data_IF_701863192389
#
_entry.id   IF_701863192389
#
_cell.length_a   1.000
_cell.length_b   1.000
_cell.length_c   1.000
_cell.angle_alpha   90.00
_cell.angle_beta   90.00
_cell.angle_gamma   90.00
#
_symmetry.space_group_name_H-M   'P 1'
#
loop_
_entity.id
_entity.type
_entity.pdbx_description
1 polymer ?
#
# COMPACT_ATOMS: atom_id res chain seq x y z
N UNK A 1 5.52 7.18 -9.15
CA UNK A 1 6.65 8.29 -8.79
C UNK A 1 7.64 7.03 -8.20
N UNK A 2 8.67 6.42 -9.16
CA UNK A 2 10.04 5.64 -8.75
C UNK A 2 11.40 6.60 -9.06
N UNK A 3 12.23 6.43 -8.34
CA UNK A 3 13.49 7.01 -8.71
C UNK A 3 14.17 6.20 -9.53
N UNK A 4 13.76 5.11 -10.38
CA UNK A 4 14.17 4.40 -11.54
C UNK A 4 13.93 4.77 -12.48
N UNK A 5 14.87 4.82 -13.82
CA UNK A 5 14.50 5.32 -15.23
C UNK A 5 13.34 4.55 -16.03
N UNK A 6 13.35 3.21 -15.42
CA UNK A 6 11.82 2.40 -15.56
C UNK A 6 11.69 1.39 -14.79
N UNK A 7 10.31 1.81 -13.64
CA UNK A 7 9.68 1.17 -13.22
C UNK A 7 8.77 0.47 -13.47
N UNK A 8 8.53 -1.05 -13.77
CA UNK A 8 7.72 -1.37 -13.89
C UNK A 8 6.45 -1.41 -13.36
N UNK A 9 6.30 -0.77 -12.19
CA UNK A 9 5.07 -0.49 -11.58
C UNK A 9 4.57 -1.61 -10.33
N UNK A 10 5.54 -2.76 -10.45
CA UNK A 10 5.14 -3.13 -9.33
C UNK A 10 5.45 -3.74 -8.12
N UNK A 11 5.84 -2.80 -7.38
CA UNK A 11 6.39 -2.18 -5.71
C UNK A 11 5.07 -2.02 -5.11
N UNK A 12 3.66 -1.36 -5.87
CA UNK A 12 2.52 -1.03 -5.31
C UNK A 12 2.04 -2.28 -5.03
N UNK A 13 1.30 -2.94 -6.29
CA UNK A 13 1.26 -4.25 -6.11
C UNK A 13 1.34 -5.31 -5.31
N UNK A 14 2.85 -5.66 -5.61
CA UNK A 14 3.29 -6.54 -3.97
C UNK A 14 2.83 -6.18 -2.97
N UNK A 15 3.13 -4.59 -2.47
CA UNK A 15 2.94 -4.39 -1.42
C UNK A 15 1.07 -4.16 -0.61
N UNK A 16 0.12 -3.90 -2.10
CA UNK A 16 -1.39 -4.21 -1.85
C UNK A 16 -1.34 -5.81 -1.65
N UNK A 17 -1.31 -6.68 -2.07
CA UNK A 17 -1.26 -8.46 -2.00
C UNK A 17 -0.73 -8.92 -0.85
N UNK A 18 0.13 -8.63 -0.66
CA UNK A 18 0.45 -8.81 0.96
C UNK A 18 -0.15 -7.89 1.95
N UNK A 19 -0.68 -6.75 1.89
CA UNK A 19 -1.52 -6.33 2.72
C UNK A 19 -3.02 -7.04 3.03
N UNK A 20 -3.47 -7.49 1.91
CA UNK A 20 -4.88 -7.49 1.09
C UNK A 20 -4.80 -9.39 2.28
N UNK A 21 -3.77 -10.32 1.70
CA UNK A 21 -3.49 -11.52 2.60
C UNK A 21 -3.44 -11.26 4.15
N UNK A 22 -2.70 -10.18 4.67
CA UNK A 22 -3.00 -10.07 6.03
C UNK A 22 -4.32 -9.33 6.21
N UNK A 23 -5.00 -9.40 5.71
CA UNK A 23 -6.69 -8.78 6.18
C UNK A 23 -7.00 -7.38 6.38
N UNK A 24 -6.02 -6.45 5.94
CA UNK A 24 -5.70 -5.20 5.75
C UNK A 24 -5.61 -4.41 4.65
N UNK A 25 -5.63 -3.24 4.56
CA UNK A 25 -6.01 -2.72 3.05
C UNK A 25 -4.80 -1.04 3.39
N UNK A 26 -4.61 -1.10 2.21
CA UNK A 26 -3.64 0.46 2.21
C UNK A 26 -4.78 1.86 1.17
N UNK A 27 -4.64 3.11 1.50
CA UNK A 27 -5.36 4.13 0.99
C UNK A 27 -4.27 5.15 0.69
N UNK A 28 -4.35 5.88 -0.67
CA UNK A 28 -3.71 6.67 -0.69
C UNK A 28 -4.44 8.14 0.26
N UNK A 29 -3.35 8.69 0.92
CA UNK A 29 -3.46 10.44 1.41
C UNK A 29 -2.21 11.17 1.10
N UNK A 30 -3.24 12.25 -0.26
CA UNK A 30 -2.27 12.93 -0.89
C UNK A 30 -3.21 13.92 -1.13
N UNK A 31 -2.27 15.14 -1.73
CA UNK A 31 -2.74 16.28 -2.16
C UNK A 31 -1.67 16.45 -3.39
N UNK A 32 -2.44 17.22 -4.69
CA UNK A 32 -1.76 17.52 -5.81
C UNK A 32 -0.30 18.41 -5.26
N UNK A 33 0.84 17.89 -5.90
CA UNK A 33 1.93 18.39 -5.76
C UNK A 33 2.70 18.86 -4.30
N UNK A 34 2.07 18.09 -3.04
CA UNK A 34 2.48 17.75 -1.63
C UNK A 34 3.54 16.20 -1.61
N UNK A 35 3.21 15.73 -2.67
CA UNK A 35 3.83 14.57 -2.18
C UNK A 35 3.17 13.43 -2.18
N UNK A 36 2.92 12.39 -1.97
CA UNK A 36 2.23 11.10 -1.31
C UNK A 36 2.89 10.55 -0.43
N UNK A 37 1.50 10.22 0.36
CA UNK A 37 1.45 9.42 1.61
C UNK A 37 0.71 7.98 1.29
N UNK A 38 1.05 6.84 1.32
CA UNK A 38 0.30 5.71 1.65
C UNK A 38 0.04 5.77 2.88
N UNK A 39 -1.74 5.07 3.58
CA UNK A 39 -2.05 4.87 5.18
C UNK A 39 -1.83 3.31 4.80
N UNK A 40 -1.59 2.39 5.72
CA UNK A 40 -1.64 1.17 5.88
C UNK A 40 -2.21 0.56 7.14
N UNK A 41 -3.83 0.01 7.34
CA UNK A 41 -4.07 -0.75 8.25
C UNK A 41 -4.21 -2.05 8.15
N UNK A 42 -3.42 -2.85 9.56
CA UNK A 42 -3.73 -4.40 9.76
C UNK A 42 -4.78 -4.61 10.59
N UNK A 43 -5.27 -5.38 10.80
CA UNK A 43 -6.09 -6.44 12.19
C UNK A 43 -4.83 -6.76 13.11
N UNK A 44 -5.55 -6.35 14.13
CA UNK A 44 -4.22 -6.45 15.46
C UNK A 44 -4.23 -7.72 15.94
N UNK A 45 -5.44 -8.62 15.49
CA UNK A 45 -5.50 -10.42 15.39
C UNK A 45 -6.72 -10.28 14.52
N UNK A 46 -6.03 -12.01 13.96
CA UNK A 46 -6.89 -12.23 13.41
C UNK A 46 -8.61 -13.13 14.13
N UNK A 47 -9.45 -12.59 13.45
CA UNK A 47 -11.17 -12.61 13.93
C UNK A 47 -11.12 -14.61 14.23
N UNK A 48 -11.45 -14.36 15.27
CA UNK A 48 -11.80 -15.86 14.99
C UNK A 48 -13.00 -16.27 14.87
N UNK A 49 -13.19 -17.21 13.71
CA UNK A 49 -14.58 -18.12 13.15
C UNK A 49 -15.56 -18.13 13.63
#
# INVERSE_FOLDING_TARGET
FSTKNRGIGLGLTIARNIIEEHGGGIVPISEPKKGATMAVYLPRYRLPL
#
